data_IF_848172839746
#
_entry.id   IF_848172839746
#
_cell.length_a   1.000
_cell.length_b   1.000
_cell.length_c   1.000
_cell.angle_alpha   90.00
_cell.angle_beta   90.00
_cell.angle_gamma   90.00
#
_symmetry.space_group_name_H-M   'P 1'
#
loop_
_entity.id
_entity.type
_entity.pdbx_description
1 polymer ?
#
# COMPACT_ATOMS: atom_id res chain seq x y z
N UNK A 1 14.43 -18.81 39.15
CA UNK A 1 14.69 -18.84 37.63
C UNK A 1 13.13 -18.62 37.38
N UNK A 2 12.77 -18.21 36.66
CA UNK A 2 11.20 -18.19 36.21
C UNK A 2 11.04 -18.68 35.25
N UNK A 3 10.70 -19.99 34.93
CA UNK A 3 10.24 -20.60 33.38
C UNK A 3 9.55 -19.48 32.76
N UNK A 4 9.22 -18.63 31.96
CA UNK A 4 8.14 -18.35 31.72
C UNK A 4 8.36 -19.11 30.13
N UNK A 5 7.36 -20.55 30.42
CA UNK A 5 7.01 -21.39 29.43
C UNK A 5 5.70 -20.33 28.49
N UNK A 6 6.19 -20.14 27.81
CA UNK A 6 5.74 -19.20 26.15
C UNK A 6 4.16 -20.22 25.84
N UNK A 7 2.89 -20.13 26.44
CA UNK A 7 2.53 -21.72 26.14
C UNK A 7 2.15 -21.35 24.35
N UNK A 8 2.41 -21.90 23.50
CA UNK A 8 1.81 -21.59 21.89
C UNK A 8 0.18 -21.91 21.87
N UNK A 9 -0.36 -21.12 21.78
CA UNK A 9 -1.75 -20.92 21.36
C UNK A 9 -1.49 -22.03 20.48
N UNK A 10 -2.28 -22.92 19.81
CA UNK A 10 -2.70 -23.54 18.78
C UNK A 10 -2.95 -22.88 17.68
N UNK A 11 -2.79 -22.78 16.71
CA UNK A 11 -3.44 -22.23 15.17
C UNK A 11 -3.63 -20.61 15.20
N UNK A 12 -2.75 -19.77 15.98
CA UNK A 12 -2.39 -18.87 15.78
C UNK A 12 -0.95 -18.15 15.13
N UNK A 13 -0.88 -17.79 13.89
CA UNK A 13 0.46 -17.24 13.64
C UNK A 13 0.82 -16.27 14.47
N UNK A 14 2.14 -16.36 14.56
CA UNK A 14 3.00 -15.01 15.89
C UNK A 14 3.03 -13.94 14.78
N UNK A 15 2.91 -13.71 13.59
CA UNK A 15 2.74 -12.30 13.04
C UNK A 15 2.03 -12.40 11.39
N UNK A 16 1.32 -11.72 11.03
CA UNK A 16 0.58 -11.05 9.90
C UNK A 16 -0.04 -9.78 10.25
N UNK A 17 0.69 -9.25 9.13
CA UNK A 17 0.68 -7.96 9.02
C UNK A 17 -1.19 -6.86 8.76
N UNK A 18 -1.72 -7.60 8.42
CA UNK A 18 -2.95 -7.47 8.50
C UNK A 18 -3.68 -7.94 9.64
N UNK A 19 -3.38 -8.69 10.48
CA UNK A 19 -3.88 -9.15 11.59
C UNK A 19 -3.31 -7.96 12.72
N UNK A 20 -2.44 -7.72 12.73
CA UNK A 20 -2.00 -6.46 13.59
C UNK A 20 -2.58 -5.04 13.12
N UNK A 21 -2.83 -4.95 12.12
CA UNK A 21 -3.52 -3.61 11.62
C UNK A 21 -4.81 -3.22 12.02
N UNK A 22 -5.26 -4.29 12.91
CA UNK A 22 -6.25 -3.68 14.41
C UNK A 22 -5.48 -2.58 14.76
N UNK A 23 -4.13 -2.22 15.20
CA UNK A 23 -3.66 -1.01 15.64
C UNK A 23 -4.01 0.56 15.23
N UNK A 24 -3.22 1.26 15.87
CA UNK A 24 -3.51 2.52 15.30
C UNK A 24 -2.96 2.66 14.32
N UNK A 25 -4.01 3.63 12.94
CA UNK A 25 -3.05 3.76 11.71
C UNK A 25 -2.02 4.29 11.69
N UNK A 26 -1.38 5.37 12.45
CA UNK A 26 -0.09 5.66 12.35
C UNK A 26 1.27 4.65 12.65
N UNK A 27 0.75 3.49 13.23
CA UNK A 27 1.86 2.50 13.06
C UNK A 27 1.86 1.81 12.33
N UNK A 28 0.66 1.36 11.66
CA UNK A 28 0.70 0.76 10.41
C UNK A 28 1.24 1.49 9.51
N UNK A 29 0.87 2.69 9.12
CA UNK A 29 1.48 3.81 8.36
C UNK A 29 3.03 3.65 7.87
N UNK A 30 3.74 3.59 9.36
CA UNK A 30 4.66 3.55 9.66
C UNK A 30 5.50 1.99 9.51
N UNK A 31 5.16 1.06 9.48
CA UNK A 31 5.31 0.10 9.04
C UNK A 31 5.23 0.00 7.62
N UNK A 32 4.36 0.10 7.17
CA UNK A 32 4.31 0.18 5.72
C UNK A 32 5.54 1.05 5.10
N UNK A 33 5.42 2.61 5.26
CA UNK A 33 6.68 2.92 4.71
C UNK A 33 8.19 2.45 5.55
N UNK A 34 8.46 1.75 6.38
CA UNK A 34 9.14 1.15 6.42
C UNK A 34 9.27 -0.21 5.76
N UNK A 35 9.02 -0.64 5.39
CA UNK A 35 9.05 -2.01 4.20
C UNK A 35 8.95 -1.64 2.22
N UNK A 36 8.04 -0.74 2.60
CA UNK A 36 8.57 -0.43 0.89
C UNK A 36 7.92 1.66 0.59
N UNK A 37 8.91 2.04 0.16
CA UNK A 37 8.94 3.45 -0.16
C UNK A 37 8.06 3.77 -0.87
N UNK A 38 7.60 4.84 -1.38
CA UNK A 38 6.45 5.13 -2.74
C UNK A 38 7.56 4.91 -4.11
N UNK A 39 8.53 4.94 -4.16
CA UNK A 39 9.23 4.55 -4.64
C UNK A 39 9.03 3.08 -5.35
N UNK A 40 9.27 2.40 -4.71
CA UNK A 40 8.77 0.84 -4.44
C UNK A 40 7.81 0.17 -5.01
N UNK A 41 6.51 1.26 -4.34
CA UNK A 41 5.32 0.69 -4.64
C UNK A 41 5.14 1.11 -6.06
N UNK A 42 5.83 2.00 -6.70
CA UNK A 42 5.47 2.40 -8.04
C UNK A 42 6.32 1.60 -8.91
N UNK A 43 7.86 1.28 -8.47
CA UNK A 43 7.84 0.00 -9.65
C UNK A 43 7.50 -1.44 -9.57
N UNK A 44 7.19 -1.68 -8.51
CA UNK A 44 6.84 -2.89 -7.81
C UNK A 44 5.15 -3.49 -8.42
N UNK A 45 4.23 -1.86 -8.68
CA UNK A 45 3.05 -1.76 -9.83
C UNK A 45 3.06 -1.31 -10.51
N UNK A 46 4.14 -1.09 -11.54
CA UNK A 46 4.54 -1.01 -12.94
C UNK A 46 4.50 -2.49 -12.93
N UNK A 47 5.73 -3.29 -12.38
CA UNK A 47 5.93 -4.53 -12.36
C UNK A 47 4.52 -5.70 -12.87
N UNK A 48 4.46 -5.43 -11.93
CA UNK A 48 2.30 -6.39 -11.68
C UNK A 48 1.58 -6.06 -12.83
N UNK A 49 1.45 -4.96 -13.19
CA UNK A 49 0.61 -4.37 -14.21
C UNK A 49 1.51 -4.94 -15.65
N UNK A 50 2.58 -4.76 -15.87
CA UNK A 50 3.06 -5.34 -17.26
C UNK A 50 3.09 -6.92 -17.58
N UNK A 51 3.73 -7.30 -16.15
CA UNK A 51 3.05 -9.14 -15.85
C UNK A 51 1.60 -9.36 -16.34
N UNK A 52 1.16 -9.00 -15.55
CA UNK A 52 -0.51 -9.25 -15.29
C UNK A 52 -0.99 -8.68 -17.20
N UNK A 53 -0.56 -8.21 -17.57
CA UNK A 53 -0.79 -7.79 -19.35
C UNK A 53 -0.11 -8.65 -20.55
N UNK A 54 0.88 -9.20 -20.02
CA UNK A 54 1.63 -10.40 -20.87
C UNK A 54 1.57 -11.52 -19.80
N UNK A 55 0.38 -11.86 -18.99
CA UNK A 55 0.23 -13.27 -18.96
C UNK A 55 -0.69 -13.78 -19.58
N UNK A 56 -0.62 -14.96 -20.32
CA UNK A 56 -1.81 -15.59 -21.03
C UNK A 56 -2.75 -16.21 -19.72
N UNK A 57 -2.22 -16.58 -18.96
CA UNK A 57 -3.39 -16.69 -17.86
C UNK A 57 -3.77 -16.13 -16.77
N UNK A 58 -4.03 -14.10 -17.12
CA UNK A 58 -4.61 -13.53 -16.31
C UNK A 58 -6.08 -13.13 -16.66
N UNK A 59 -6.70 -12.53 -16.28
CA UNK A 59 -7.91 -11.74 -16.01
C UNK A 59 -7.76 -11.00 -17.09
N UNK A 60 -6.66 -10.45 -18.09
CA UNK A 60 -7.20 -9.39 -18.95
C UNK A 60 -7.01 -9.76 -20.73
N UNK A 61 -7.71 -10.31 -20.84
CA UNK A 61 -8.01 -10.51 -22.26
C UNK A 61 -8.15 -9.80 -22.93
N UNK A 62 -9.50 -9.09 -22.22
CA UNK A 62 -10.13 -8.33 -22.97
C UNK A 62 -9.95 -6.52 -22.85
N UNK A 63 -9.90 -6.06 -23.87
CA UNK A 63 -9.41 -5.26 -24.18
C UNK A 63 -9.79 -3.47 -23.30
N UNK A 64 -11.04 -3.49 -22.91
CA UNK A 64 -11.59 -2.94 -21.47
C UNK A 64 -10.92 -2.95 -20.15
N UNK A 65 -10.75 -4.09 -20.06
CA UNK A 65 -10.02 -4.62 -18.56
C UNK A 65 -9.10 -4.47 -18.62
N UNK A 66 -7.99 -4.59 -19.66
CA UNK A 66 -6.60 -3.89 -19.71
C UNK A 66 -6.58 -2.02 -19.62
N UNK A 67 -7.36 -1.81 -20.59
CA UNK A 67 -7.68 -0.11 -20.01
C UNK A 67 -7.88 0.12 -18.23
N UNK A 68 -8.65 -0.71 -17.72
CA UNK A 68 -9.55 -0.63 -16.45
C UNK A 68 -7.92 -0.41 -15.54
N UNK A 69 -7.41 -1.67 -15.65
CA UNK A 69 -6.41 -2.20 -14.77
C UNK A 69 -5.31 -0.93 -14.84
N UNK A 70 -4.54 -0.17 -15.94
CA UNK A 70 -3.83 0.87 -16.31
C UNK A 70 -4.22 1.93 -15.80
N UNK A 71 -5.56 2.36 -15.66
CA UNK A 71 -6.36 3.42 -14.68
C UNK A 71 -6.29 3.11 -13.18
N UNK A 72 -6.46 1.78 -13.09
CA UNK A 72 -6.24 1.65 -11.33
C UNK A 72 -5.14 1.02 -11.14
N UNK A 73 -4.16 1.63 -11.78
CA UNK A 73 -2.79 0.75 -11.20
C UNK A 73 -2.29 2.35 -10.82
N UNK A 74 -2.42 3.46 -12.47
CA UNK A 74 -2.04 4.74 -12.23
C UNK A 74 -2.73 5.46 -11.15
N UNK A 75 -3.85 5.31 -10.72
CA UNK A 75 -4.32 5.33 -9.33
C UNK A 75 -4.03 5.13 -8.32
N UNK A 76 -3.45 3.76 -8.04
CA UNK A 76 -2.89 3.37 -7.03
C UNK A 76 -1.46 3.50 -6.33
N UNK A 77 -0.67 4.14 -7.40
CA UNK A 77 0.61 4.54 -7.42
C UNK A 77 0.59 6.57 -6.40
N UNK A 78 -0.61 7.24 -7.02
CA UNK A 78 -1.10 8.24 -6.40
C UNK A 78 -1.49 8.19 -5.34
N UNK A 79 -2.31 7.34 -5.04
CA UNK A 79 -2.68 6.57 -3.33
C UNK A 79 -1.54 6.92 -2.13
N UNK A 80 -1.09 5.56 -2.66
CA UNK A 80 0.46 5.26 -2.25
C UNK A 80 1.22 6.75 -1.91
N UNK A 81 1.14 7.39 -2.75
CA UNK A 81 1.67 8.69 -2.54
C UNK A 81 1.27 9.62 -1.68
N UNK A 82 -0.08 9.58 -2.08
CA UNK A 82 -0.95 10.51 -1.14
C UNK A 82 -0.86 10.05 0.47
N UNK A 83 -0.73 8.82 0.45
CA UNK A 83 -0.79 8.05 2.24
C UNK A 83 0.96 8.46 2.83
N UNK A 84 1.69 8.11 1.54
CA UNK A 84 3.10 8.70 2.11
C UNK A 84 3.03 10.33 2.86
N UNK A 85 2.66 11.17 1.93
CA UNK A 85 2.92 12.94 2.29
C UNK A 85 1.66 12.72 3.67
N UNK A 86 0.69 12.24 3.34
CA UNK A 86 0.11 12.51 4.72
C UNK A 86 0.69 11.92 6.06
N UNK A 87 1.78 10.54 5.89
CA UNK A 87 2.47 10.01 7.06
C UNK A 87 3.01 11.09 7.81
N UNK A 88 4.30 11.58 6.48
CA UNK A 88 5.30 12.07 6.65
C UNK A 88 4.65 13.57 7.10
N UNK A 89 3.61 14.42 7.02
CA UNK A 89 3.50 15.37 7.39
C UNK A 89 2.58 15.51 8.94
N UNK A 90 2.16 14.38 9.29
CA UNK A 90 1.51 13.93 11.00
C UNK A 90 2.95 14.04 11.58
N UNK A 91 4.27 12.91 10.89
CA UNK A 91 4.90 12.41 11.64
C UNK A 91 6.29 12.88 12.07
N UNK A 92 6.15 14.31 11.19
CA UNK A 92 7.56 15.70 11.35
C UNK A 92 6.34 16.43 12.15
N UNK A 93 5.20 16.33 12.28
CA UNK A 93 4.86 17.60 13.11
C UNK A 93 4.44 17.25 14.51
N UNK A 94 4.72 15.86 15.16
CA UNK A 94 4.85 15.55 16.59
C UNK A 94 5.90 15.62 16.44
N UNK A 95 6.73 16.08 17.22
CA UNK A 95 7.49 16.22 18.35
C UNK A 95 9.11 15.75 17.87
N UNK A 96 10.11 15.77 18.93
CA UNK A 96 11.41 15.62 18.56
C UNK A 96 11.93 13.78 18.52
N UNK A 97 12.71 13.29 17.48
CA UNK A 97 12.58 11.77 17.94
C UNK A 97 13.13 11.28 19.01
N UNK A 98 12.01 10.67 19.77
CA UNK A 98 12.29 10.01 20.85
C UNK A 98 13.31 8.74 21.17
N UNK A 99 13.93 8.01 19.85
CA UNK A 99 14.46 7.18 20.06
C UNK A 99 15.64 7.36 18.63
N UNK A 100 16.96 6.56 18.66
CA UNK A 100 18.33 6.49 17.99
C UNK A 100 17.51 6.08 16.24
N UNK A 101 16.51 5.03 16.69
CA UNK A 101 16.02 4.06 15.33
C UNK A 101 14.86 5.52 14.78
N UNK A 102 14.20 5.88 15.50
CA UNK A 102 13.64 7.09 14.60
C UNK A 102 14.36 8.21 13.75
N UNK A 103 15.38 8.76 14.84
CA UNK A 103 16.51 9.43 13.97
C UNK A 103 16.91 9.16 13.02
N UNK A 104 17.31 8.06 12.61
CA UNK A 104 18.23 6.62 11.41
C UNK A 104 16.95 6.54 10.49
N UNK A 105 15.97 6.68 11.15
CA UNK A 105 14.72 6.91 10.06
C UNK A 105 14.31 8.25 9.00
N UNK A 106 14.04 9.06 10.37
CA UNK A 106 13.97 10.41 9.20
C UNK A 106 14.96 10.83 8.07
N UNK A 107 16.43 10.18 8.83
CA UNK A 107 16.90 10.87 7.26
C UNK A 107 17.19 9.72 6.27
N UNK A 108 16.47 8.34 6.99
CA UNK A 108 16.14 7.48 5.35
C UNK A 108 14.96 8.28 4.57
N UNK A 109 14.25 8.52 5.10
CA UNK A 109 13.19 9.46 4.86
C UNK A 109 13.64 10.99 3.95
N UNK A 110 14.18 11.33 4.46
CA UNK A 110 14.66 12.39 3.92
C UNK A 110 16.26 12.45 3.26
N UNK A 111 16.90 11.16 3.17
CA UNK A 111 18.35 11.18 2.21
C UNK A 111 17.76 10.70 1.21
N UNK A 112 16.36 10.40 1.23
CA UNK A 112 15.38 10.04 -0.82
C UNK A 112 15.20 11.02 -1.25
N UNK A 113 15.47 11.48 -2.15
CA UNK A 113 14.54 12.39 -3.69
C UNK A 113 13.36 12.13 -4.01
N UNK A 114 12.16 11.45 -3.12
CA UNK A 114 11.44 10.84 -3.65
C UNK A 114 10.35 11.68 -4.47
N UNK A 115 10.90 11.23 -5.40
CA UNK A 115 10.11 11.64 -6.88
C UNK A 115 8.29 11.27 -6.82
N UNK A 116 7.64 11.77 -6.40
CA UNK A 116 6.64 12.11 -6.33
C UNK A 116 5.50 12.44 -8.17
N UNK A 117 4.53 11.18 -8.56
CA UNK A 117 4.22 11.98 -9.19
C UNK A 117 3.22 13.01 -9.42
N UNK A 118 2.65 13.14 -7.80
CA UNK A 118 1.68 13.93 -7.94
C UNK A 118 2.30 15.26 -8.04
N UNK A 119 1.39 16.51 -8.04
CA UNK A 119 1.00 18.08 -8.90
C UNK A 119 1.88 18.04 -7.30
N UNK A 120 2.18 19.34 -7.50
CA UNK A 120 2.24 20.45 -6.48
C UNK A 120 0.50 20.89 -5.49
N UNK A 121 0.17 20.76 -6.70
CA UNK A 121 -1.77 21.02 -6.01
C UNK A 121 -2.12 19.84 -5.55
N UNK A 122 -1.96 18.83 -6.01
CA UNK A 122 -2.60 17.65 -5.21
C UNK A 122 -1.82 17.24 -4.28
N UNK A 123 -0.36 17.57 -4.13
CA UNK A 123 0.46 17.02 -2.92
C UNK A 123 0.08 18.00 -1.14
N UNK A 124 -0.62 19.58 -2.01
CA UNK A 124 -0.95 20.37 -0.97
C UNK A 124 -2.50 20.25 -0.45
N UNK A 125 -3.35 19.21 -1.12
CA UNK A 125 -4.49 18.39 -0.49
C UNK A 125 -4.95 17.04 -0.52
N UNK A 126 -4.10 16.17 -0.45
CA UNK A 126 -3.79 14.73 0.23
C UNK A 126 -5.07 14.12 0.03
N UNK A 127 -5.80 14.64 1.37
CA UNK A 127 -7.05 14.74 1.17
C UNK A 127 -8.61 14.53 0.40
N UNK A 128 -8.71 15.73 -0.84
CA UNK A 128 -9.14 15.57 -1.78
C UNK A 128 -8.81 14.17 -2.75
N UNK A 129 -7.29 13.32 -3.01
CA UNK A 129 -6.99 12.69 -3.90
C UNK A 129 -7.59 11.36 -3.12
N UNK A 130 -7.43 11.13 -1.73
CA UNK A 130 -7.84 9.41 -1.07
C UNK A 130 -9.61 9.77 -1.28
N UNK A 131 -10.35 11.21 -1.49
CA UNK A 131 -11.65 11.43 -1.69
C UNK A 131 -12.16 10.29 -2.93
N UNK A 132 -11.49 11.30 -4.31
CA UNK A 132 -11.57 10.88 -5.35
C UNK A 132 -11.30 9.64 -5.61
N UNK A 133 -10.02 8.94 -5.47
CA UNK A 133 -10.40 7.21 -4.97
C UNK A 133 -11.03 7.12 -4.78
N UNK A 134 -11.30 6.94 -3.48
CA UNK A 134 -12.88 6.59 -3.24
C UNK A 134 -14.17 6.57 -3.59
N UNK A 135 -14.08 7.39 -4.36
CA UNK A 135 -15.50 7.76 -5.19
C UNK A 135 -15.62 7.32 -6.57
N UNK A 136 -14.11 7.21 -7.16
CA UNK A 136 -13.99 6.42 -8.59
C UNK A 136 -14.14 5.28 -8.58
N UNK A 137 -13.68 4.42 -7.91
CA UNK A 137 -13.15 2.91 -7.83
C UNK A 137 -14.45 2.26 -6.18
N UNK A 138 -14.89 1.41 -6.72
CA UNK A 138 -16.12 0.63 -5.58
C UNK A 138 -14.84 -0.06 -4.73
N UNK A 139 -15.13 -0.24 -3.56
CA UNK A 139 -14.21 -0.97 -2.85
C UNK A 139 -14.04 -2.62 -2.95
N UNK A 140 -14.94 -3.17 -3.20
CA UNK A 140 -15.22 -4.51 -3.84
C UNK A 140 -14.22 -5.07 -5.16
N UNK A 141 -14.57 -3.53 -6.03
CA UNK A 141 -13.50 -3.90 -7.21
C UNK A 141 -12.17 -3.68 -7.40
N UNK A 142 -11.59 -2.74 -6.24
CA UNK A 142 -10.16 -2.79 -6.18
C UNK A 142 -9.40 -3.68 -5.23
N UNK A 143 -10.26 -4.51 -4.46
CA UNK A 143 -9.96 -5.68 -3.76
C UNK A 143 -9.68 -6.92 -4.79
N UNK A 144 -10.51 -7.34 -5.47
CA UNK A 144 -10.48 -8.14 -6.55
C UNK A 144 -9.38 -7.93 -7.42
N UNK A 145 -9.20 -7.19 -7.76
CA UNK A 145 -8.48 -6.49 -9.44
C UNK A 145 -7.02 -6.87 -8.45
N UNK A 146 -7.01 -6.23 -7.09
CA UNK A 146 -5.67 -6.44 -5.98
C UNK A 146 -5.21 -7.93 -6.37
N UNK A 147 -6.39 -8.83 -6.23
CA UNK A 147 -6.19 -10.66 -5.99
C UNK A 147 -5.94 -10.82 -7.34
N UNK A 148 -6.67 -10.13 -8.61
CA UNK A 148 -6.47 -10.64 -10.07
C UNK A 148 -4.90 -10.40 -10.11
N UNK A 149 -4.47 -9.05 -10.18
CA UNK A 149 -2.93 -8.83 -10.44
C UNK A 149 -2.33 -9.88 -9.34
N UNK A 150 -2.31 -10.37 -8.15
CA UNK A 150 -1.56 -10.68 -7.85
C UNK A 150 -1.11 -12.47 -8.21
N UNK A 151 -2.51 -13.17 -8.80
CA UNK A 151 -2.64 -14.56 -9.31
C UNK A 151 -2.06 -14.48 -10.42
N UNK A 152 -2.11 -13.20 -11.42
CA UNK A 152 -1.33 -13.11 -12.53
C UNK A 152 0.32 -13.14 -12.73
N UNK A 153 0.47 -12.32 -11.02
CA UNK A 153 1.91 -12.15 -11.29
C UNK A 153 2.75 -13.86 -10.35
N UNK A 154 1.71 -14.11 -9.91
CA UNK A 154 2.27 -15.96 -9.28
C UNK A 154 2.26 -16.90 -10.50
N UNK A 155 1.36 -16.73 -11.20
CA UNK A 155 1.22 -17.72 -12.34
C UNK A 155 1.97 -17.62 -13.37
N UNK A 156 2.55 -16.21 -13.56
CA UNK A 156 3.75 -16.01 -14.63
C UNK A 156 4.63 -16.56 -14.91
N UNK A 157 4.86 -17.57 -16.29
CA UNK A 157 5.61 -18.03 -16.56
C UNK A 157 6.37 -17.17 -18.06
N UNK A 158 6.66 -16.11 -18.11
CA UNK A 158 7.08 -15.50 -19.37
C UNK A 158 8.81 -15.38 -18.88
N UNK A 159 9.09 -14.70 -19.66
CA UNK A 159 10.19 -14.25 -19.75
C UNK A 159 11.04 -12.81 -18.76
N UNK A 160 9.88 -12.31 -18.42
CA UNK A 160 10.28 -11.43 -17.48
C UNK A 160 10.70 -12.32 -16.13
N UNK A 161 11.65 -11.52 -15.21
CA UNK A 161 11.89 -12.28 -14.30
C UNK A 161 11.20 -11.62 -13.05
N UNK A 162 10.45 -12.60 -12.20
CA UNK A 162 9.81 -11.84 -11.17
C UNK A 162 10.63 -12.49 -9.81
N UNK A 163 10.40 -11.84 -9.02
CA UNK A 163 10.80 -12.02 -7.64
C UNK A 163 10.17 -12.50 -6.64
N UNK A 164 9.34 -13.83 -6.30
CA UNK A 164 8.27 -14.62 -6.05
C UNK A 164 8.30 -13.89 -4.31
N UNK A 165 9.19 -13.88 -3.88
CA UNK A 165 9.65 -13.54 -2.23
C UNK A 165 8.66 -12.75 -1.56
N UNK A 166 8.59 -12.12 -2.13
CA UNK A 166 7.97 -10.90 -1.02
C UNK A 166 6.42 -10.59 -1.42
N UNK A 167 5.44 -11.18 -2.61
CA UNK A 167 4.41 -11.21 -3.28
C UNK A 167 2.89 -10.38 -2.55
N UNK A 168 3.08 -11.87 -1.61
CA UNK A 168 1.78 -11.87 -0.73
C UNK A 168 2.41 -10.52 0.28
N UNK A 169 3.48 -10.18 1.06
CA UNK A 169 3.66 -8.92 1.57
C UNK A 169 3.41 -7.81 0.94
N UNK A 170 3.84 -7.78 -0.20
CA UNK A 170 3.68 -6.20 -0.91
C UNK A 170 1.59 -6.00 -1.34
N UNK A 171 1.26 -7.06 -1.68
CA UNK A 171 -0.07 -7.34 -1.35
C UNK A 171 -0.79 -6.83 -0.21
N UNK A 172 -0.10 -7.68 0.92
CA UNK A 172 -1.43 -7.44 2.32
C UNK A 172 -0.72 -5.42 2.27
N UNK A 173 0.50 -4.92 2.10
CA UNK A 173 0.73 -3.40 2.20
C UNK A 173 -0.18 -2.80 1.55
N UNK A 174 -0.63 -3.04 -0.25
CA UNK A 174 -1.43 -2.29 -0.71
C UNK A 174 -2.60 -2.25 -0.21
N UNK A 175 -3.37 -3.79 -0.23
CA UNK A 175 -4.59 -3.98 0.67
C UNK A 175 -5.04 -3.19 1.77
N UNK A 176 -4.04 -2.85 2.76
CA UNK A 176 -4.07 -2.41 4.26
C UNK A 176 -4.27 -0.87 3.59
N UNK A 177 -3.21 -0.11 2.83
CA UNK A 177 -3.56 1.19 2.20
C UNK A 177 -4.99 1.68 1.41
N UNK A 178 -5.62 0.30 0.85
CA UNK A 178 -6.96 0.39 0.50
C UNK A 178 -7.93 0.85 1.56
N UNK A 179 -7.77 -0.33 2.29
CA UNK A 179 -8.62 -0.45 3.41
C UNK A 179 -8.54 0.34 4.03
N UNK A 180 -8.10 1.29 4.50
CA UNK A 180 -7.24 2.23 4.99
C UNK A 180 -7.81 3.52 4.28
N UNK A 181 -8.14 3.76 3.19
CA UNK A 181 -8.63 4.84 2.39
C UNK A 181 -10.18 5.14 2.30
N UNK A 182 -10.84 4.13 2.50
CA UNK A 182 -11.95 3.51 2.40
C UNK A 182 -12.47 3.70 4.00
N UNK A 183 -11.62 3.34 4.75
CA UNK A 183 -12.19 4.11 6.25
C UNK A 183 -12.02 5.18 6.83
N UNK A 184 -11.10 5.87 6.24
CA UNK A 184 -11.07 6.90 6.69
C UNK A 184 -12.00 8.25 5.80
N UNK A 185 -11.89 7.47 4.60
CA UNK A 185 -13.16 8.48 3.97
C UNK A 185 -14.94 8.44 3.98
N UNK A 186 -15.22 7.01 4.69
CA UNK A 186 -16.52 6.59 5.67
C UNK A 186 -16.33 7.48 6.61
N UNK A 187 -15.28 7.81 7.71
CA UNK A 187 -15.31 8.17 8.82
C UNK A 187 -15.82 9.72 8.42
N UNK A 188 -14.98 10.54 7.18
CA UNK A 188 -15.28 11.76 7.06
C UNK A 188 -16.25 12.34 6.40
N UNK A 189 -16.99 11.66 5.98
CA UNK A 189 -18.69 11.70 5.23
C UNK A 189 -19.56 11.58 6.43
N UNK A 190 -19.23 11.11 7.63
CA UNK A 190 -20.38 10.61 8.67
C UNK A 190 -20.29 12.14 9.58
N UNK A 191 -19.30 12.46 9.49
CA UNK A 191 -18.69 13.81 10.51
C UNK A 191 -18.97 14.94 9.55
N UNK A 192 -19.17 15.11 8.49
CA UNK A 192 -20.18 16.64 7.26
C UNK A 192 -21.95 16.07 7.31
N UNK A 193 -22.15 14.98 8.22
CA UNK A 193 -23.66 14.88 8.33
C UNK A 193 -23.89 15.64 9.37
#
# INVERSE_FOLDING_TARGET
MKNNINTRVRFQKPFHFLNNAKGKPSLMLRQVFQNFQPQDFRDELNLWQRVALSNDQSAYDEATAREDLIDMTGALQKLMECWHILYTKKFFKKNKPESKLERLQRKVLQQDHIMYSLTKEEQSKPGLLLQRFCKRFDRSYVEIELLDMLDAVITYEGAVQVYKGNLVLFYEHLLYLVKLSYKVNKTRLQLSK
#
